data_IF_378627701943
#
_entry.id   IF_378627701943
#
_cell.length_a   1.000
_cell.length_b   1.000
_cell.length_c   1.000
_cell.angle_alpha   90.00
_cell.angle_beta   90.00
_cell.angle_gamma   90.00
#
_symmetry.space_group_name_H-M   'P 1'
#
loop_
_entity.id
_entity.type
_entity.pdbx_description
1 polymer ?
#
# COMPACT_ATOMS: atom_id res chain seq x y z
N UNK A 1 13.41 2.28 14.75
CA UNK A 1 13.80 2.94 13.14
C UNK A 1 15.19 3.05 13.09
N UNK A 2 15.62 2.59 12.14
CA UNK A 2 17.01 3.53 11.86
C UNK A 2 17.09 4.83 10.63
N UNK A 3 16.17 4.54 9.99
CA UNK A 3 15.76 6.41 9.50
C UNK A 3 14.54 6.97 10.15
N UNK A 4 14.10 8.33 9.47
CA UNK A 4 13.28 9.25 9.84
C UNK A 4 11.83 8.60 8.74
N UNK A 5 10.66 8.69 8.54
CA UNK A 5 9.94 8.59 7.32
C UNK A 5 9.24 9.92 6.90
N UNK A 6 9.70 10.58 5.89
CA UNK A 6 8.79 11.48 5.77
C UNK A 6 7.32 11.70 5.08
N UNK A 7 6.97 12.55 5.44
CA UNK A 7 5.55 12.75 5.11
C UNK A 7 4.97 13.98 4.01
N UNK A 8 3.52 14.54 4.32
CA UNK A 8 2.77 15.56 4.67
C UNK A 8 1.76 14.91 4.97
N UNK A 9 1.09 16.05 5.92
CA UNK A 9 0.52 16.12 6.86
C UNK A 9 -0.75 16.89 6.45
N UNK A 10 -2.13 17.20 6.15
CA UNK A 10 -3.02 17.99 6.45
C UNK A 10 -4.17 17.77 7.00
N UNK A 11 -5.07 18.80 7.60
CA UNK A 11 -6.57 18.20 8.05
C UNK A 11 -6.26 18.32 9.74
N UNK A 12 -7.14 17.71 10.47
CA UNK A 12 -7.35 17.72 11.68
C UNK A 12 -8.65 16.18 11.89
N UNK A 13 -8.51 15.93 13.28
CA UNK A 13 -9.48 15.11 13.56
C UNK A 13 -8.67 13.51 13.83
N UNK A 14 -9.47 12.37 13.20
CA UNK A 14 -9.27 11.01 13.54
C UNK A 14 -7.87 10.84 12.11
N UNK A 15 -6.65 10.47 12.25
CA UNK A 15 -5.91 9.91 11.65
C UNK A 15 -6.38 9.02 10.42
N UNK A 16 -5.84 9.64 9.44
CA UNK A 16 -6.00 8.65 7.86
C UNK A 16 -4.60 8.89 7.74
N UNK A 17 -4.00 7.45 7.47
CA UNK A 17 -2.92 7.52 6.86
C UNK A 17 -2.76 6.40 5.14
N UNK A 18 -1.81 7.38 4.55
CA UNK A 18 -1.76 6.64 2.91
C UNK A 18 -0.97 6.43 2.80
N UNK A 19 -0.77 5.09 2.16
CA UNK A 19 0.69 4.31 1.82
C UNK A 19 0.57 4.73 0.45
N UNK A 20 1.93 5.13 -0.34
CA UNK A 20 1.77 4.71 -1.54
C UNK A 20 2.47 3.46 -2.45
N UNK A 21 2.46 3.31 -3.60
CA UNK A 21 2.89 1.95 -4.22
C UNK A 21 4.10 1.78 -4.74
N UNK A 22 4.60 1.01 -4.93
CA UNK A 22 6.43 0.86 -5.47
C UNK A 22 6.51 1.75 -6.24
N UNK A 23 7.86 2.18 -6.31
CA UNK A 23 8.42 3.29 -6.75
C UNK A 23 7.85 4.70 -6.89
N UNK A 24 7.09 4.79 -6.24
CA UNK A 24 6.05 6.24 -5.74
C UNK A 24 5.50 6.70 -4.29
N UNK A 25 6.02 8.16 -4.16
CA UNK A 25 5.45 9.23 -3.22
C UNK A 25 4.84 9.00 -2.22
N UNK A 26 4.36 10.09 -0.85
CA UNK A 26 3.45 10.69 -1.12
C UNK A 26 2.20 11.56 -1.83
N UNK A 27 2.77 12.18 -2.79
CA UNK A 27 2.39 12.77 -4.01
C UNK A 27 1.45 11.64 -4.69
N UNK A 28 1.60 10.82 -4.99
CA UNK A 28 0.54 10.15 -5.13
C UNK A 28 -0.89 10.29 -4.84
N UNK A 29 -1.09 10.36 -3.67
CA UNK A 29 -2.00 11.09 -3.05
C UNK A 29 -2.31 12.75 -2.49
N UNK A 30 -2.04 12.90 -3.75
CA UNK A 30 -2.52 14.70 -4.26
C UNK A 30 -4.05 14.74 -4.03
N UNK A 31 -5.10 13.65 -5.01
CA UNK A 31 -5.75 14.25 -5.21
C UNK A 31 -6.95 13.76 -4.40
N UNK A 32 -6.49 12.80 -3.19
CA UNK A 32 -6.55 12.89 -1.69
C UNK A 32 -6.92 13.41 -0.68
N UNK A 33 -5.32 14.35 -0.59
CA UNK A 33 -5.18 14.91 0.70
C UNK A 33 -6.49 16.35 0.96
N UNK A 34 -6.37 17.10 -0.10
CA UNK A 34 -7.50 18.12 0.13
C UNK A 34 -9.10 17.35 0.38
N UNK A 35 -9.83 16.85 -0.59
CA UNK A 35 -10.61 16.07 -0.68
C UNK A 35 -11.10 15.69 1.22
N UNK A 36 -9.94 14.91 1.62
CA UNK A 36 -10.58 14.15 3.14
C UNK A 36 -9.71 15.03 4.31
N UNK A 37 -9.13 16.14 3.99
CA UNK A 37 -8.77 16.93 4.91
C UNK A 37 -9.85 17.52 5.71
N UNK A 38 -11.58 17.92 5.37
CA UNK A 38 -12.25 18.11 6.20
C UNK A 38 -12.75 17.44 6.74
N UNK A 39 -12.34 16.08 6.86
CA UNK A 39 -12.60 15.03 8.15
C UNK A 39 -12.06 14.18 8.78
N UNK A 40 -10.76 14.19 8.20
CA UNK A 40 -9.49 13.23 8.61
C UNK A 40 -8.22 14.18 8.90
N UNK A 41 -7.44 13.84 9.72
CA UNK A 41 -6.02 14.86 10.03
C UNK A 41 -5.48 13.40 8.77
N UNK A 42 -5.26 13.80 7.61
CA UNK A 42 -5.09 13.08 6.46
C UNK A 42 -2.93 13.00 6.70
N UNK A 43 -2.59 12.10 6.51
CA UNK A 43 -0.99 12.16 6.51
C UNK A 43 -0.46 10.36 5.54
N UNK A 44 0.12 11.58 4.31
CA UNK A 44 0.36 10.79 3.28
C UNK A 44 2.22 10.36 3.36
N UNK A 45 2.44 9.26 3.77
CA UNK A 45 3.58 8.86 3.92
C UNK A 45 4.78 8.15 3.05
N UNK A 46 5.98 8.86 2.77
CA UNK A 46 7.01 8.14 1.86
C UNK A 46 7.57 6.82 2.66
N UNK A 47 7.00 5.83 2.37
CA UNK A 47 8.36 4.79 2.60
C UNK A 47 9.16 4.54 2.38
N UNK A 48 9.95 3.32 3.14
CA UNK A 48 11.16 3.54 3.44
C UNK A 48 12.25 3.33 2.33
N UNK A 49 13.07 4.23 1.20
CA UNK A 49 13.98 4.34 0.32
C UNK A 49 12.89 4.92 -0.83
N UNK A 50 11.94 5.47 -0.57
CA UNK A 50 10.84 6.25 -1.77
C UNK A 50 10.93 8.19 -1.09
N UNK A 51 10.62 8.53 -2.36
CA UNK A 51 10.36 9.90 -1.98
C UNK A 51 12.10 10.70 -1.11
N UNK A 52 10.84 10.96 -0.18
CA UNK A 52 12.21 11.76 0.71
C UNK A 52 12.53 11.30 2.14
N UNK A 53 12.33 9.60 1.96
CA UNK A 53 12.64 8.50 3.12
C UNK A 53 13.52 7.96 2.68
N UNK A 54 14.76 8.08 3.46
CA UNK A 54 16.02 7.51 3.49
C UNK A 54 15.73 5.83 3.15
N UNK A 55 17.13 5.09 2.37
CA UNK A 55 16.50 3.85 2.48
C UNK A 55 17.11 2.75 4.19
N UNK A 56 17.81 3.82 4.49
CA UNK A 56 18.47 3.16 5.63
C UNK A 56 19.24 1.74 5.27
N UNK A 57 19.59 1.12 6.47
CA UNK A 57 20.37 -0.19 6.58
C UNK A 57 19.33 -1.42 6.87
N UNK A 58 18.24 -1.15 7.45
CA UNK A 58 17.50 -2.07 8.02
C UNK A 58 16.85 -3.33 6.20
N UNK A 59 16.46 -4.46 6.84
CA UNK A 59 16.10 -5.12 5.34
C UNK A 59 15.17 -4.47 4.51
N UNK A 60 15.33 -4.73 3.13
CA UNK A 60 14.27 -4.05 2.40
C UNK A 60 13.09 -4.73 1.92
N UNK A 61 11.93 -4.64 2.98
CA UNK A 61 10.96 -5.90 2.63
C UNK A 61 9.82 -5.53 2.90
N UNK A 62 8.55 -5.55 2.25
CA UNK A 62 6.97 -5.11 2.91
C UNK A 62 6.84 -5.17 4.75
N UNK A 63 7.47 -6.33 4.59
CA UNK A 63 7.64 -6.64 6.62
C UNK A 63 7.88 -5.96 7.10
N UNK A 64 9.30 -5.53 6.84
CA UNK A 64 10.36 -4.52 7.35
C UNK A 64 9.61 -3.03 7.19
N UNK A 65 8.40 -2.62 6.18
CA UNK A 65 7.48 -1.16 5.70
C UNK A 65 6.69 -1.11 6.97
N UNK A 66 6.17 -2.10 7.26
CA UNK A 66 4.82 -2.48 8.17
C UNK A 66 5.68 -2.08 9.57
N UNK A 67 6.57 -2.60 9.82
CA UNK A 67 7.43 -2.52 11.16
C UNK A 67 7.94 -0.89 11.00
N UNK A 68 8.25 -0.22 10.19
CA UNK A 68 8.31 0.97 10.42
C UNK A 68 7.69 2.39 10.20
N UNK A 69 6.07 2.20 9.74
CA UNK A 69 4.94 2.71 10.03
C UNK A 69 4.22 2.43 11.77
N UNK A 70 4.93 1.18 11.99
CA UNK A 70 4.43 0.92 13.48
C UNK A 70 5.08 2.00 14.16
N UNK A 71 6.67 2.11 14.02
CA UNK A 71 7.20 2.98 15.08
C UNK A 71 6.71 4.55 15.00
N UNK A 72 6.79 4.82 13.04
CA UNK A 72 6.19 6.61 12.85
C UNK A 72 4.82 6.62 13.90
N UNK A 73 3.93 5.70 13.95
CA UNK A 73 2.35 5.48 14.55
C UNK A 73 2.82 5.65 16.20
N UNK A 74 3.96 5.20 16.56
CA UNK A 74 4.15 4.98 18.02
C UNK A 74 5.00 6.56 18.48
N UNK A 75 5.68 7.33 17.20
CA UNK A 75 6.34 8.50 17.80
C UNK A 75 5.95 9.71 17.11
N UNK A 76 4.40 9.56 16.32
CA UNK A 76 3.27 10.66 16.44
C UNK A 76 2.17 10.20 17.42
N UNK A 77 2.55 9.37 18.29
CA UNK A 77 1.52 9.15 20.03
C UNK A 77 0.14 8.34 18.66
N UNK A 78 0.67 8.12 17.96
CA UNK A 78 -0.80 7.99 17.20
C UNK A 78 -1.44 5.64 17.59
N UNK A 79 -2.15 5.87 18.48
CA UNK A 79 -2.53 4.67 18.76
C UNK A 79 -3.60 4.09 18.00
N UNK A 80 -4.14 4.81 17.02
CA UNK A 80 -5.50 4.03 16.53
C UNK A 80 -5.62 5.29 15.44
N UNK A 81 -5.52 4.20 13.82
CA UNK A 81 -6.05 5.33 12.64
C UNK A 81 -7.02 4.50 11.80
N UNK A 82 -7.32 5.26 10.55
CA UNK A 82 -7.77 4.44 9.31
C UNK A 82 -6.60 4.35 8.88
N UNK A 83 -6.27 3.13 7.78
CA UNK A 83 -5.18 2.97 6.90
C UNK A 83 -5.62 2.91 5.43
N UNK A 84 -5.23 3.46 4.48
CA UNK A 84 -5.56 3.44 3.08
C UNK A 84 -4.32 3.20 2.29
N UNK A 85 -4.00 2.38 1.85
CA UNK A 85 -2.87 1.34 1.05
C UNK A 85 -3.09 1.01 -0.36
N UNK A 86 -1.97 2.11 -1.39
CA UNK A 86 -2.24 1.90 -2.81
C UNK A 86 -1.18 0.17 -3.19
N UNK A 87 -1.41 -0.42 -3.93
CA UNK A 87 -0.66 -1.42 -4.40
C UNK A 87 0.01 -1.88 -3.12
N UNK A 88 1.60 -1.95 -3.30
CA UNK A 88 2.73 -1.91 -2.18
C UNK A 88 1.74 -1.98 -1.11
N UNK A 89 1.82 -0.46 -1.14
CA UNK A 89 0.99 0.45 0.17
C UNK A 89 -0.25 -0.56 1.15
N UNK A 90 -0.93 -1.30 0.05
CA UNK A 90 -2.00 -2.09 0.49
C UNK A 90 -1.78 -2.97 0.91
N UNK A 91 -0.21 -3.63 0.15
CA UNK A 91 0.43 -5.22 0.93
C UNK A 91 0.60 -4.75 2.13
N UNK A 92 1.58 -3.76 2.58
CA UNK A 92 2.21 -3.08 3.45
C UNK A 92 0.62 -3.02 4.74
N UNK A 93 -0.07 -1.93 3.83
CA UNK A 93 -1.43 -2.18 5.20
C UNK A 93 -1.81 -3.03 5.69
N UNK A 94 -2.08 -4.46 4.92
CA UNK A 94 -2.58 -5.46 5.15
C UNK A 94 -1.85 -6.48 5.78
N UNK A 95 -0.56 -6.78 5.61
CA UNK A 95 0.59 -7.36 6.44
C UNK A 95 0.77 -5.90 8.13
N UNK A 96 0.33 -4.67 8.16
CA UNK A 96 0.29 -3.73 9.52
C UNK A 96 -0.92 -4.55 10.18
N UNK A 97 -1.88 -4.65 9.54
CA UNK A 97 -3.04 -5.43 10.13
C UNK A 97 -3.27 -6.34 10.87
N UNK A 98 -2.57 -7.13 10.29
CA UNK A 98 -2.33 -8.75 10.75
C UNK A 98 -1.22 -9.27 11.86
N UNK A 99 -0.14 -7.82 11.80
CA UNK A 99 0.33 -7.49 13.23
C UNK A 99 0.11 -7.18 14.10
N UNK A 100 -0.61 -6.22 13.86
CA UNK A 100 -0.77 -5.07 14.61
C UNK A 100 -2.43 -4.31 14.38
N UNK A 101 -3.38 -5.02 14.57
CA UNK A 101 -5.13 -5.45 14.35
C UNK A 101 -5.30 -4.09 15.32
N UNK A 102 -4.93 -3.60 16.63
CA UNK A 102 -5.22 -2.46 17.67
C UNK A 102 -4.91 -1.48 16.88
N UNK A 103 -4.08 -0.99 15.89
CA UNK A 103 -3.82 0.49 15.26
C UNK A 103 -4.94 0.75 14.40
N UNK A 104 -5.63 -0.20 13.81
CA UNK A 104 -6.42 -0.42 12.57
C UNK A 104 -7.79 0.03 13.22
N UNK A 105 -8.52 1.13 13.05
CA UNK A 105 -10.31 1.58 12.83
C UNK A 105 -10.90 0.47 11.52
N UNK A 106 -10.09 0.67 10.37
CA UNK A 106 -11.05 0.71 8.99
C UNK A 106 -9.62 0.65 7.88
N UNK A 107 -9.90 -0.55 7.44
CA UNK A 107 -8.83 -0.42 5.98
C UNK A 107 -9.21 -0.58 4.87
N UNK A 108 -8.50 -0.05 3.99
CA UNK A 108 -8.49 0.40 2.46
C UNK A 108 -7.54 -0.03 1.66
N UNK A 109 -7.65 -0.74 1.04
CA UNK A 109 -7.32 -1.91 -0.18
C UNK A 109 -7.53 -1.58 -1.25
N UNK A 110 -6.33 -0.70 -2.20
CA UNK A 110 -6.63 0.02 -3.33
C UNK A 110 -5.75 -1.38 -4.28
N UNK A 111 -5.71 -1.98 -5.40
CA UNK A 111 -5.03 -2.57 -6.11
C UNK A 111 -3.91 -3.32 -5.26
N UNK A 112 -4.06 -3.78 -4.31
CA UNK A 112 -3.39 -4.92 -3.16
C UNK A 112 -3.40 -6.59 -3.88
N UNK A 113 -2.43 -7.07 -3.65
CA UNK A 113 -2.45 -8.29 -4.40
C UNK A 113 -1.86 -9.31 -2.56
N UNK A 114 -1.90 -10.60 -2.48
CA UNK A 114 -1.32 -11.33 -1.32
C UNK A 114 0.23 -12.22 -2.06
N UNK A 115 0.20 -12.16 -3.40
CA UNK A 115 1.74 -12.94 -3.65
C UNK A 115 1.64 -12.65 -4.99
N UNK A 116 2.99 -12.47 -5.23
CA UNK A 116 3.29 -12.25 -6.84
C UNK A 116 2.63 -12.44 -8.35
N UNK A 117 1.97 -14.23 -8.26
CA UNK A 117 1.00 -14.41 -9.17
C UNK A 117 -0.56 -13.94 -9.08
N UNK A 118 -0.49 -13.09 -8.19
CA UNK A 118 -1.65 -12.65 -8.80
C UNK A 118 -1.61 -11.20 -9.41
N UNK A 119 -0.69 -10.87 -9.48
CA UNK A 119 -0.33 -9.61 -11.18
C UNK A 119 -0.60 -10.90 -12.37
N UNK A 120 -1.51 -9.93 -13.22
CA UNK A 120 -1.35 -10.31 -14.61
C UNK A 120 0.13 -10.63 -15.17
N UNK A 121 0.31 -11.51 -16.23
CA UNK A 121 1.39 -12.66 -16.53
C UNK A 121 1.78 -10.68 -17.65
N UNK A 122 1.30 -10.06 -18.00
CA UNK A 122 1.92 -9.24 -19.05
C UNK A 122 2.78 -8.01 -18.51
N UNK A 123 2.14 -7.93 -16.71
CA UNK A 123 2.86 -7.06 -16.38
C UNK A 123 4.22 -7.81 -15.22
N UNK A 124 3.67 -8.94 -14.97
CA UNK A 124 5.02 -9.58 -14.42
C UNK A 124 6.11 -9.97 -15.08
N UNK A 125 5.85 -10.54 -16.62
CA UNK A 125 6.91 -10.45 -17.40
C UNK A 125 8.32 -9.30 -17.54
N UNK A 126 7.57 -8.10 -17.82
CA UNK A 126 8.57 -6.96 -17.79
C UNK A 126 9.25 -7.00 -16.77
N UNK A 127 8.31 -6.84 -15.37
CA UNK A 127 9.37 -6.70 -14.19
C UNK A 127 10.52 -7.61 -13.77
N UNK A 128 10.14 -8.99 -13.50
CA UNK A 128 10.97 -10.09 -13.76
C UNK A 128 12.31 -9.98 -14.32
N UNK A 129 11.68 -9.32 -15.87
CA UNK A 129 13.04 -9.27 -16.95
C UNK A 129 13.83 -8.41 -16.18
N UNK A 130 13.20 -6.77 -16.01
CA UNK A 130 14.03 -5.65 -15.49
C UNK A 130 14.70 -5.92 -13.92
N UNK A 131 13.70 -7.08 -13.11
CA UNK A 131 14.50 -7.62 -12.08
C UNK A 131 15.82 -8.01 -12.04
N UNK A 132 15.87 -8.98 -13.40
CA UNK A 132 17.04 -10.04 -13.64
C UNK A 132 18.06 -9.16 -14.47
N UNK A 133 18.24 -7.98 -15.10
CA UNK A 133 18.83 -6.81 -15.67
C UNK A 133 19.13 -6.23 -14.26
N UNK A 134 18.85 -5.78 -13.73
CA UNK A 134 18.96 -4.65 -12.35
C UNK A 134 19.44 -5.46 -11.55
N UNK A 135 19.34 -7.21 -11.37
CA UNK A 135 20.51 -8.07 -10.75
C UNK A 135 21.99 -8.08 -11.30
N UNK A 136 22.34 -8.09 -12.41
CA UNK A 136 23.69 -8.29 -13.02
C UNK A 136 23.89 -6.89 -13.06
N UNK A 137 23.37 -5.98 -13.53
CA UNK A 137 23.64 -4.72 -13.22
C UNK A 137 24.30 -4.01 -11.99
N UNK A 138 23.78 -4.31 -11.13
CA UNK A 138 23.67 -3.93 -9.39
C UNK A 138 25.28 -4.07 -8.61
N UNK A 139 25.94 -5.52 -9.79
CA UNK A 139 27.12 -5.13 -9.12
C UNK A 139 28.27 -4.65 -9.08
N UNK A 140 27.96 -3.44 -10.18
CA UNK A 140 28.69 -2.18 -10.82
C UNK A 140 27.73 -1.05 -10.54
N UNK A 141 26.54 -0.85 -10.00
CA UNK A 141 25.78 0.04 -9.98
C UNK A 141 25.23 0.03 -8.77
N UNK A 142 25.55 1.44 -8.30
CA UNK A 142 24.25 1.74 -7.09
C UNK A 142 22.95 1.95 -7.20
N UNK A 143 22.76 2.65 -8.81
CA UNK A 143 21.01 3.27 -9.08
C UNK A 143 20.69 1.83 -9.32
N UNK A 144 21.18 1.09 -10.31
CA UNK A 144 20.94 -0.77 -10.73
C UNK A 144 20.77 -1.59 -9.49
N UNK A 145 21.31 -1.63 -8.46
CA UNK A 145 21.20 -2.11 -7.04
C UNK A 145 20.08 -1.66 -6.12
N UNK A 146 20.02 0.25 -6.70
CA UNK A 146 18.34 0.20 -5.64
C UNK A 146 16.94 -0.23 -6.45
N UNK A 147 17.15 0.00 -7.89
CA UNK A 147 16.09 -0.13 -9.12
C UNK A 147 15.45 -1.88 -8.83
N UNK A 148 16.88 -2.83 -8.54
CA UNK A 148 17.02 -4.19 -8.05
C UNK A 148 16.29 -4.18 -7.11
N UNK A 149 16.38 -3.59 -5.70
CA UNK A 149 15.51 -3.87 -4.72
C UNK A 149 14.35 -3.47 -4.84
N UNK A 150 13.69 -2.44 -5.56
CA UNK A 150 12.53 -2.02 -5.80
C UNK A 150 12.01 -3.25 -6.10
N UNK A 151 12.13 -3.17 -7.42
CA UNK A 151 11.65 -4.54 -8.47
C UNK A 151 11.29 -6.13 -7.55
N UNK A 152 12.52 -6.15 -6.56
CA UNK A 152 12.63 -7.35 -5.70
C UNK A 152 10.99 -7.51 -4.99
N UNK A 153 10.92 -6.36 -3.88
CA UNK A 153 10.02 -6.37 -3.40
C UNK A 153 8.02 -7.17 -4.66
N UNK A 154 8.03 -6.54 -5.87
CA UNK A 154 7.27 -7.12 -6.83
C UNK A 154 7.29 -8.47 -7.25
N UNK A 155 8.49 -9.28 -7.31
CA UNK A 155 8.80 -10.60 -8.08
C UNK A 155 8.59 -11.70 -6.93
N UNK A 156 9.26 -10.94 -5.19
CA UNK A 156 9.22 -12.14 -4.32
C UNK A 156 8.51 -11.84 -3.26
N UNK A 157 7.44 -10.58 -3.32
CA UNK A 157 6.33 -10.54 -2.23
C UNK A 157 4.97 -9.97 -2.78
N UNK A 158 4.08 -9.78 -1.57
CA UNK A 158 3.88 -10.43 -0.36
C UNK A 158 3.89 -12.13 -0.87
N UNK A 159 3.96 -12.97 0.76
CA UNK A 159 3.38 -14.01 0.81
C UNK A 159 2.33 -13.91 2.10
N UNK A 160 1.30 -13.83 1.33
CA UNK A 160 0.00 -13.53 2.67
C UNK A 160 -0.75 -14.73 2.13
N UNK A 161 -0.92 -15.91 3.12
CA UNK A 161 -1.97 -16.81 2.80
C UNK A 161 -3.68 -16.26 2.88
N UNK A 162 -4.60 -17.05 2.20
CA UNK A 162 -5.72 -15.94 2.15
C UNK A 162 -6.39 -16.70 3.83
N UNK A 163 -6.31 -18.06 3.94
CA UNK A 163 -6.82 -17.97 5.48
C UNK A 163 -5.93 -17.20 6.65
N UNK A 164 -5.07 -17.01 6.32
CA UNK A 164 -4.42 -15.69 7.77
C UNK A 164 -5.55 -14.31 7.73
N UNK A 165 -6.62 -13.66 6.63
CA UNK A 165 -7.09 -12.77 6.29
C UNK A 165 -8.34 -12.88 7.43
N UNK A 166 -8.74 -14.27 7.47
CA UNK A 166 -9.82 -14.92 8.63
C UNK A 166 -10.12 -14.43 9.67
N UNK A 167 -8.86 -13.91 10.39
CA UNK A 167 -8.51 -13.40 11.93
C UNK A 167 -8.69 -11.85 11.80
N UNK A 168 -8.82 -11.28 10.79
CA UNK A 168 -8.82 -9.77 10.78
C UNK A 168 -10.68 -9.42 10.64
N UNK A 169 -10.99 -8.82 11.30
CA UNK A 169 -12.52 -8.48 11.81
C UNK A 169 -12.64 -7.39 11.66
N UNK A 170 -11.43 -6.34 11.26
CA UNK A 170 -12.01 -4.75 11.05
C UNK A 170 -12.33 -4.48 9.83
N UNK A 171 -13.10 -3.82 9.70
CA UNK A 171 -13.82 -3.02 8.41
C UNK A 171 -13.13 -3.05 7.30
N UNK A 172 -12.53 -3.76 6.03
CA UNK A 172 -12.26 -3.70 4.77
C UNK A 172 -13.15 -3.32 3.69
N UNK A 173 -12.70 -2.06 2.82
CA UNK A 173 -13.03 -1.76 1.54
C UNK A 173 -11.82 -2.33 0.73
N UNK A 174 -12.04 -3.03 -0.16
CA UNK A 174 -11.39 -3.82 -0.90
C UNK A 174 -11.75 -2.92 -2.40
N UNK A 175 -10.52 -2.05 -3.46
CA UNK A 175 -10.83 -1.61 -4.13
C UNK A 175 -10.12 -1.82 -5.06
N UNK A 176 -10.85 -1.66 -6.72
CA UNK A 176 -9.46 -2.03 -7.71
C UNK A 176 -10.11 -1.10 -8.93
N UNK A 177 -9.80 -1.44 -10.25
CA UNK A 177 -10.27 -0.81 -11.33
C UNK A 177 -10.56 -1.33 -12.00
N UNK A 178 -11.43 -1.89 -13.03
CA UNK A 178 -12.02 -2.66 -13.90
C UNK A 178 -10.54 -3.53 -15.05
N UNK A 179 -9.83 -2.39 -15.37
CA UNK A 179 -8.73 -2.95 -16.35
C UNK A 179 -7.38 -3.17 -15.12
N UNK A 180 -7.57 -3.33 -13.87
CA UNK A 180 -6.61 -3.05 -13.06
C UNK A 180 -5.40 -4.34 -13.38
N UNK A 181 -3.91 -4.09 -12.95
CA UNK A 181 -2.51 -5.35 -13.33
C UNK A 181 -3.04 -6.72 -12.48
N UNK A 182 -3.56 -5.82 -11.63
CA UNK A 182 -3.88 -7.37 -10.42
C UNK A 182 -5.29 -7.77 -10.91
N UNK A 183 -4.84 -9.74 -11.27
CA UNK A 183 -6.20 -10.31 -11.80
C UNK A 183 -7.38 -9.91 -10.70
N UNK A 184 -8.67 -9.65 -11.43
CA UNK A 184 -9.61 -9.39 -10.53
C UNK A 184 -10.11 -10.67 -9.72
N UNK A 185 -10.06 -12.14 -9.98
CA UNK A 185 -10.31 -13.23 -9.69
C UNK A 185 -9.35 -12.79 -7.84
N UNK A 186 -8.15 -12.18 -8.14
CA UNK A 186 -7.15 -12.50 -6.96
C UNK A 186 -7.82 -11.38 -5.85
N UNK A 187 -8.29 -9.89 -6.23
CA UNK A 187 -9.15 -9.00 -5.68
C UNK A 187 -10.16 -9.27 -4.97
N UNK A 188 -10.76 -10.69 -5.90
CA UNK A 188 -11.94 -11.01 -5.64
C UNK A 188 -11.83 -11.96 -3.71
N UNK A 189 -10.96 -12.31 -4.25
CA UNK A 189 -10.29 -13.57 -3.21
C UNK A 189 -9.85 -12.75 -1.94
N UNK A 190 -9.41 -12.01 -2.13
CA UNK A 190 -8.61 -11.22 -1.08
C UNK A 190 -10.36 -10.72 -0.12
N UNK A 191 -11.04 -10.09 -0.89
CA UNK A 191 -12.07 -10.03 -0.38
C UNK A 191 -12.87 -11.15 0.32
N UNK A 192 -13.51 -11.99 0.00
CA UNK A 192 -13.61 -13.16 0.41
C UNK A 192 -13.27 -13.72 1.45
N UNK A 193 -12.26 -13.46 1.40
CA UNK A 193 -10.81 -13.95 2.75
C UNK A 193 -11.29 -13.22 3.82
N UNK A 194 -11.46 -12.27 3.68
CA UNK A 194 -11.43 -11.08 5.12
C UNK A 194 -12.97 -11.26 5.63
N UNK A 195 -13.60 -11.93 6.79
CA UNK A 195 -14.70 -11.56 7.52
C UNK A 195 -15.99 -10.69 7.15
N UNK A 196 -15.16 -8.73 7.26
CA UNK A 196 -15.83 -7.81 7.28
C UNK A 196 -15.38 -6.94 6.41
N UNK A 197 -15.77 -7.06 4.97
CA UNK A 197 -15.28 -6.60 3.61
C UNK A 197 -16.55 -6.24 2.71
N UNK A 198 -16.33 -5.08 2.40
CA UNK A 198 -16.83 -4.59 1.12
C UNK A 198 -15.71 -4.16 -0.18
N UNK A 199 -16.16 -4.96 -1.25
CA UNK A 199 -15.62 -5.35 -2.65
C UNK A 199 -16.24 -3.52 -3.35
N UNK A 200 -15.62 -2.88 -4.01
CA UNK A 200 -15.73 -2.13 -5.31
C UNK A 200 -14.75 -1.82 -6.48
N UNK A 201 -15.61 -2.46 -7.60
CA UNK A 201 -14.84 -1.90 -8.50
C UNK A 201 -15.38 -1.24 -9.44
N UNK A 202 -14.36 -0.19 -9.77
CA UNK A 202 -14.35 1.21 -10.42
C UNK A 202 -13.96 1.30 -11.70
N UNK A 203 -14.53 1.96 -12.79
CA UNK A 203 -13.81 2.53 -14.14
C UNK A 203 -12.45 2.99 -13.85
N UNK A 204 -11.78 2.29 -14.58
CA UNK A 204 -9.77 2.47 -14.65
C UNK A 204 -9.34 1.36 -14.66
N UNK A 205 -8.12 1.76 -14.58
CA UNK A 205 -7.07 1.39 -14.25
C UNK A 205 -6.20 0.90 -12.98
N UNK A 206 -5.02 0.24 -12.87
CA UNK A 206 -4.75 0.34 -11.81
C UNK A 206 -4.20 1.09 -10.58
N UNK A 207 -4.04 2.61 -11.30
CA UNK A 207 -4.16 4.08 -10.66
C UNK A 207 -5.46 4.63 -10.45
N UNK A 208 -6.49 3.52 -10.54
CA UNK A 208 -7.80 4.27 -10.04
C UNK A 208 -7.95 5.78 -9.12
N UNK A 209 -7.24 5.68 -7.99
CA UNK A 209 -7.27 6.82 -7.13
C UNK A 209 -6.40 7.49 -7.76
N UNK A 210 -5.95 7.75 -8.73
CA UNK A 210 -5.54 9.19 -8.78
C UNK A 210 -5.62 9.57 -10.16
N UNK A 211 -6.30 8.40 -10.82
CA UNK A 211 -6.84 8.63 -12.30
C UNK A 211 -8.57 9.05 -12.43
N UNK A 212 -9.17 8.48 -11.61
CA UNK A 212 -10.29 8.26 -11.90
C UNK A 212 -10.62 8.71 -10.16
N UNK A 213 -10.40 9.75 -9.43
CA UNK A 213 -10.16 10.03 -7.98
C UNK A 213 -11.76 10.72 -8.01
N UNK A 214 -13.08 11.15 -8.68
CA UNK A 214 -13.56 11.29 -8.69
C UNK A 214 -14.88 10.71 -8.54
N UNK A 215 -14.38 9.51 -9.00
CA UNK A 215 -15.09 7.70 -8.51
C UNK A 215 -14.56 7.17 -6.72
N UNK A 216 -13.36 7.46 -7.02
CA UNK A 216 -12.51 6.63 -5.70
C UNK A 216 -12.65 7.32 -4.66
N UNK A 217 -12.66 8.88 -4.87
CA UNK A 217 -13.00 9.79 -3.18
C UNK A 217 -14.32 9.59 -2.49
N UNK A 218 -15.17 9.64 -3.15
CA UNK A 218 -16.60 9.48 -2.40
C UNK A 218 -16.98 7.90 -1.73
N UNK A 219 -16.34 7.17 -2.81
CA UNK A 219 -16.01 5.37 -2.33
C UNK A 219 -15.63 5.40 -0.60
N UNK A 220 -14.47 5.60 -0.82
CA UNK A 220 -13.69 5.95 0.57
C UNK A 220 -14.43 6.49 1.64
N UNK A 221 -14.60 7.81 1.30
CA UNK A 221 -15.41 8.82 2.13
C UNK A 221 -16.66 8.36 3.05
N UNK A 222 -17.38 7.52 2.25
CA UNK A 222 -18.78 6.72 2.48
C UNK A 222 -18.41 5.45 3.69
N UNK A 223 -17.25 4.68 2.98
CA UNK A 223 -16.71 3.65 3.63
C UNK A 223 -16.44 4.07 5.24
N UNK A 224 -15.39 5.41 5.42
CA UNK A 224 -14.74 5.37 6.25
C UNK A 224 -15.56 6.43 7.38
N UNK A 225 -16.92 6.86 7.14
CA UNK A 225 -17.46 7.54 8.02
C UNK A 225 -18.67 6.15 8.66
#
# INVERSE_FOLDING_TARGET
MDITLNYIETGEGFPLVLLHGNGEDHTYFKRQMEPFSPKYRVIALDTRGHGGSPRGSAPFTLDQFAGDLKEFLDRKGITRCHLLGFSDGGNIALLFALKYPQYVEKLVLNGANLRPSGVKLSTQLPIVAGWCACGVCGLFSRQAKANWEMLNLMVTQPHIKPQELGRLTIPTLVIAGENDMILEKHTRLIAASLPNSKLVILPGDHFVARRNWEAFNPVVLEFLE
#
